data_IF_653356473583
#
_entry.id   IF_653356473583
#
_cell.length_a   1.000
_cell.length_b   1.000
_cell.length_c   1.000
_cell.angle_alpha   90.00
_cell.angle_beta   90.00
_cell.angle_gamma   90.00
#
_symmetry.space_group_name_H-M   'P 1'
#
loop_
_entity.id
_entity.type
_entity.pdbx_description
1 polymer ?
#
# COMPACT_ATOMS: atom_id res chain seq x y z
N UNK A 1 -6.03 -6.20 2.77
CA UNK A 1 -6.81 -7.10 2.77
C UNK A 1 -7.98 -6.66 1.03
N UNK A 2 -7.70 -8.33 0.15
CA UNK A 2 -8.87 -7.74 -0.62
C UNK A 2 -9.38 -8.86 -0.12
N UNK A 3 -11.29 -8.74 -0.33
CA UNK A 3 -12.78 -9.82 0.12
C UNK A 3 -12.24 -10.53 -1.33
N UNK A 4 -11.64 -10.59 -2.47
CA UNK A 4 -12.20 -11.17 -3.90
C UNK A 4 -12.14 -12.13 -3.86
N UNK A 5 -11.92 -12.99 -2.48
CA UNK A 5 -11.83 -14.84 -2.93
C UNK A 5 -12.57 -15.40 -1.67
N UNK A 6 -13.15 -14.57 -0.32
CA UNK A 6 -13.12 -15.01 0.41
C UNK A 6 -12.48 -15.47 1.57
N UNK A 7 -11.42 -14.99 1.13
CA UNK A 7 -9.91 -15.40 1.75
C UNK A 7 -9.33 -13.89 2.34
N UNK A 8 -8.79 -13.62 3.28
CA UNK A 8 -7.96 -12.87 3.78
C UNK A 8 -6.60 -12.75 2.78
N UNK A 9 -6.45 -11.81 1.61
CA UNK A 9 -5.29 -11.90 1.10
C UNK A 9 -3.83 -10.94 1.97
N UNK A 10 -3.14 -11.29 2.32
CA UNK A 10 -2.10 -11.09 3.08
C UNK A 10 -1.23 -10.45 1.91
N UNK A 11 -0.86 -9.10 1.19
CA UNK A 11 -0.08 -8.86 0.43
C UNK A 11 1.13 -8.30 0.84
N UNK A 12 2.47 -9.33 0.74
CA UNK A 12 3.82 -8.53 0.81
C UNK A 12 4.25 -8.25 -0.38
N UNK A 13 4.78 -6.82 -0.25
CA UNK A 13 5.70 -6.30 -1.18
C UNK A 13 6.80 -5.97 -1.08
N UNK A 14 8.00 -5.86 -1.37
CA UNK A 14 9.52 -5.37 -1.19
C UNK A 14 9.22 -3.73 -1.64
N UNK A 15 9.59 -3.07 -1.59
CA UNK A 15 9.17 -1.93 -1.95
C UNK A 15 10.87 -0.84 -1.43
N UNK A 16 11.02 0.00 -2.49
CA UNK A 16 12.03 1.36 -2.03
C UNK A 16 11.26 2.37 -1.80
N UNK A 17 11.38 2.96 -0.53
CA UNK A 17 10.76 4.01 -0.24
C UNK A 17 11.84 5.42 -0.64
N UNK A 18 11.32 6.41 -1.12
CA UNK A 18 12.85 7.49 -1.72
C UNK A 18 11.82 8.87 -1.14
N UNK A 19 12.46 10.07 -0.58
CA UNK A 19 11.70 11.26 -0.01
C UNK A 19 12.20 12.15 -1.55
N UNK A 20 11.09 12.88 -1.82
CA UNK A 20 10.91 13.06 -3.39
C UNK A 20 9.81 14.36 -3.11
N UNK A 21 11.00 15.98 -3.03
CA UNK A 21 10.11 17.52 -2.98
C UNK A 21 8.86 17.28 -1.66
N UNK A 22 9.72 16.72 -0.38
CA UNK A 22 8.45 16.72 0.55
C UNK A 22 7.60 15.68 0.93
N UNK A 23 7.31 14.95 -0.20
CA UNK A 23 7.02 13.44 -0.30
C UNK A 23 7.76 11.96 -0.05
N UNK A 24 7.21 11.09 0.51
CA UNK A 24 7.75 9.74 0.64
C UNK A 24 7.14 8.97 -0.54
N UNK A 25 7.98 8.73 -1.81
CA UNK A 25 7.33 7.61 -3.10
C UNK A 25 7.96 6.76 -2.95
N UNK A 26 7.01 5.75 -2.79
CA UNK A 26 7.25 3.78 -2.73
C UNK A 26 7.03 2.97 -3.93
N UNK A 27 7.83 2.53 -4.71
CA UNK A 27 7.65 1.83 -5.58
C UNK A 27 7.90 0.37 -5.33
N UNK A 28 7.20 -0.58 -5.41
CA UNK A 28 7.48 -1.77 -5.81
C UNK A 28 8.31 -2.24 -6.88
N UNK A 29 8.58 -3.31 -7.15
CA UNK A 29 9.66 -4.32 -8.68
C UNK A 29 8.34 -5.31 -8.77
N UNK A 30 7.75 -5.14 -10.34
CA UNK A 30 7.16 -5.62 -10.82
C UNK A 30 7.10 -7.29 -10.22
N UNK A 31 5.93 -7.68 -9.70
CA UNK A 31 6.05 -9.04 -9.23
C UNK A 31 4.76 -9.79 -10.42
N UNK A 32 4.79 -11.35 -10.25
CA UNK A 32 3.69 -11.93 -10.94
C UNK A 32 2.23 -11.83 -10.29
N UNK A 33 2.35 -10.75 -9.30
CA UNK A 33 0.60 -10.32 -8.79
C UNK A 33 0.27 -8.76 -9.34
N UNK A 34 1.93 -8.25 -9.75
CA UNK A 34 1.41 -6.75 -9.86
C UNK A 34 2.52 -5.89 -9.50
N UNK A 35 2.23 -4.27 -9.19
CA UNK A 35 2.73 -3.35 -8.72
C UNK A 35 2.33 -2.90 -7.52
N UNK A 36 2.72 -2.44 -7.14
CA UNK A 36 2.31 -1.10 -5.88
C UNK A 36 3.38 0.15 -5.73
N UNK A 37 2.81 1.22 -5.65
CA UNK A 37 3.04 2.37 -5.52
C UNK A 37 2.52 3.31 -4.14
N UNK A 38 3.43 3.57 -4.01
CA UNK A 38 3.03 4.91 -2.34
C UNK A 38 3.47 5.94 -2.80
N UNK A 39 2.62 7.27 -2.16
CA UNK A 39 2.55 8.87 -2.32
C UNK A 39 2.61 8.79 -1.09
N UNK A 40 3.28 9.39 -0.14
CA UNK A 40 2.90 9.33 1.09
C UNK A 40 3.61 11.14 1.58
N UNK A 41 3.03 11.65 2.65
CA UNK A 41 3.68 13.17 3.31
C UNK A 41 3.41 12.62 4.89
N UNK A 42 4.44 12.89 5.27
CA UNK A 42 4.53 12.86 7.03
C UNK A 42 4.29 14.33 7.28
N UNK A 43 3.92 14.48 8.64
CA UNK A 43 3.71 15.60 9.85
C UNK A 43 4.19 14.73 10.91
N UNK A 44 5.24 15.02 11.80
CA UNK A 44 5.95 14.46 12.60
C UNK A 44 5.82 12.92 12.42
N UNK A 45 5.04 12.16 13.33
CA UNK A 45 4.81 10.76 13.51
C UNK A 45 3.59 10.31 12.63
N UNK A 46 2.85 11.16 12.22
CA UNK A 46 1.68 11.33 11.32
C UNK A 46 2.12 10.84 10.07
N UNK A 47 1.51 9.33 9.02
CA UNK A 47 2.00 9.63 7.69
C UNK A 47 0.73 9.33 7.04
N UNK A 48 0.57 9.86 5.65
CA UNK A 48 -0.56 9.52 5.33
C UNK A 48 -0.59 10.07 3.76
N UNK A 49 -1.16 9.48 3.14
CA UNK A 49 -1.07 9.25 1.62
C UNK A 49 -2.06 8.53 0.93
N UNK A 50 -1.31 8.30 0.07
CA UNK A 50 -2.35 7.13 -1.24
C UNK A 50 -1.23 6.01 -1.39
N UNK A 51 -2.04 4.87 -1.87
CA UNK A 51 -1.98 3.92 -2.52
C UNK A 51 -2.06 3.44 -4.17
N UNK A 52 -1.22 3.09 -5.16
CA UNK A 52 -1.76 2.54 -5.95
C UNK A 52 -1.37 1.20 -6.24
N UNK A 53 -2.09 0.13 -6.39
CA UNK A 53 -2.37 -0.69 -6.48
C UNK A 53 -2.35 -1.52 -7.77
N UNK A 54 -1.63 -1.50 -8.85
CA UNK A 54 -2.42 -2.20 -10.31
C UNK A 54 -1.25 -3.64 -10.60
N UNK A 55 -2.70 -4.62 -10.53
CA UNK A 55 -2.50 -6.20 -10.94
C UNK A 55 -1.69 -6.25 -12.41
N UNK A 56 -0.97 -7.97 -12.32
CA UNK A 56 -0.57 -8.24 -13.49
C UNK A 56 -1.14 -8.42 -14.73
N UNK A 57 -1.44 -7.78 -15.71
CA UNK A 57 -2.60 -8.08 -17.00
C UNK A 57 -2.60 -9.10 -17.58
N UNK A 58 -1.99 -10.35 -16.97
CA UNK A 58 -2.67 -11.69 -17.73
C UNK A 58 -2.54 -12.43 -16.28
N UNK A 59 -3.36 -11.89 -14.86
CA UNK A 59 -3.70 -12.18 -13.93
C UNK A 59 -5.17 -12.30 -13.98
N UNK A 60 -5.91 -12.99 -12.85
CA UNK A 60 -7.18 -12.73 -12.70
C UNK A 60 -8.12 -11.85 -13.13
N UNK A 61 -7.12 -10.50 -11.99
CA UNK A 61 -7.98 -9.17 -12.36
C UNK A 61 -7.63 -8.38 -13.90
N UNK A 62 -6.54 -8.92 -14.66
CA UNK A 62 -6.12 -8.65 -16.19
C UNK A 62 -5.49 -6.74 -16.34
N UNK A 63 -5.11 -6.13 -15.14
CA UNK A 63 -4.31 -4.93 -14.92
C UNK A 63 -5.26 -4.41 -14.32
N UNK A 64 -6.10 -4.53 -13.87
CA UNK A 64 -6.99 -3.64 -13.01
C UNK A 64 -5.80 -2.25 -12.03
N UNK A 65 -6.48 -1.96 -11.67
CA UNK A 65 -5.65 -0.25 -10.85
C UNK A 65 -6.71 -0.06 -9.66
N UNK A 66 -6.56 -0.63 -8.75
CA UNK A 66 -7.00 -0.19 -7.31
C UNK A 66 -6.54 0.62 -6.53
N UNK A 67 -7.33 1.96 -6.15
CA UNK A 67 -6.58 3.12 -5.17
C UNK A 67 -7.53 2.73 -4.19
N UNK A 68 -6.15 3.29 -3.09
CA UNK A 68 -6.39 3.72 -1.66
C UNK A 68 -5.82 4.51 -1.32
N UNK A 69 -6.74 4.60 0.36
CA UNK A 69 -5.33 5.84 0.99
C UNK A 69 -5.17 4.92 2.40
N UNK A 70 -3.78 5.34 2.72
CA UNK A 70 -3.14 4.93 3.90
C UNK A 70 -2.76 5.92 4.97
N UNK A 71 -3.43 5.99 6.37
CA UNK A 71 -2.78 6.33 7.20
C UNK A 71 -1.85 5.51 8.25
N UNK A 72 -0.50 6.05 9.20
CA UNK A 72 0.43 5.17 9.41
C UNK A 72 0.69 5.83 10.07
N UNK A 73 1.46 5.47 11.49
CA UNK A 73 1.98 6.07 12.63
C UNK A 73 3.76 5.64 12.30
N UNK A 74 4.49 6.70 12.05
CA UNK A 74 5.96 6.01 12.10
C UNK A 74 6.52 6.01 14.04
N UNK A 75 7.24 4.50 13.89
CA UNK A 75 7.76 4.51 15.19
C UNK A 75 8.80 5.56 15.34
N UNK A 76 9.37 5.89 16.26
CA UNK A 76 10.36 7.15 16.44
C UNK A 76 11.66 6.74 16.23
N UNK A 77 11.94 5.02 16.30
CA UNK A 77 13.32 4.77 15.91
C UNK A 77 13.13 4.82 14.51
N UNK A 78 12.17 5.24 13.13
CA UNK A 78 12.48 5.21 11.76
C UNK A 78 12.66 3.45 11.37
N UNK A 79 12.24 2.48 11.66
CA UNK A 79 12.46 1.06 11.57
C UNK A 79 11.07 1.00 10.87
N UNK A 80 10.18 1.29 11.47
CA UNK A 80 8.21 0.75 10.55
C UNK A 80 7.31 1.96 10.95
N UNK A 81 6.47 2.08 10.13
CA UNK A 81 5.52 2.25 10.12
C UNK A 81 3.90 1.66 9.93
N UNK A 82 3.15 1.84 10.82
CA UNK A 82 1.89 1.17 11.04
C UNK A 82 0.48 1.54 11.08
N UNK A 83 -0.54 1.33 10.54
CA UNK A 83 -1.30 1.71 10.78
C UNK A 83 -2.39 1.13 9.57
N UNK A 84 -3.31 1.80 9.03
CA UNK A 84 -4.66 0.98 8.25
C UNK A 84 -4.58 1.97 6.93
N UNK A 85 -5.53 1.29 5.99
CA UNK A 85 -5.73 1.66 4.85
C UNK A 85 -7.02 1.41 4.62
N UNK A 86 -7.41 2.67 3.75
CA UNK A 86 -9.32 2.42 3.25
C UNK A 86 -9.01 2.62 1.61
N UNK A 87 -10.02 1.86 0.99
CA UNK A 87 -9.89 1.41 -0.05
C UNK A 87 -11.15 1.20 -0.38
N UNK A 88 -11.92 1.03 -1.88
CA UNK A 88 -13.32 0.71 -2.32
C UNK A 88 -12.58 -1.00 -2.86
N UNK A 89 -13.90 -1.76 -2.50
CA UNK A 89 -14.16 -3.10 -2.79
C UNK A 89 -14.64 -3.33 -4.28
N UNK A 90 -14.79 -4.46 -4.83
CA UNK A 90 -15.57 -4.78 -5.46
C UNK A 90 -17.02 -4.18 -6.06
N UNK A 91 -17.84 -4.09 -4.62
CA UNK A 91 -19.09 -3.97 -4.64
C UNK A 91 -19.10 -2.01 -4.26
N UNK A 92 -18.08 -1.28 -4.77
CA UNK A 92 -17.84 -0.04 -4.37
C UNK A 92 -17.88 0.65 -2.97
N UNK A 93 -18.35 -0.32 -2.21
CA UNK A 93 -18.28 -0.11 -0.37
C UNK A 93 -16.32 0.22 -0.34
N UNK A 94 -16.42 0.88 0.84
CA UNK A 94 -14.83 1.30 1.33
C UNK A 94 -14.84 0.23 2.36
N UNK A 95 -13.81 -0.35 2.05
CA UNK A 95 -13.41 -1.38 2.84
C UNK A 95 -11.46 -0.91 3.77
N UNK A 96 -11.33 -1.42 4.79
CA UNK A 96 -10.41 -1.19 5.52
C UNK A 96 -9.66 -2.40 6.25
N UNK A 97 -8.22 -1.96 5.87
CA UNK A 97 -7.11 -3.10 6.86
C UNK A 97 -5.99 -2.84 7.37
N UNK A 98 -5.38 -3.38 8.71
CA UNK A 98 -4.07 -3.17 8.72
C UNK A 98 -3.17 -3.01 7.82
N UNK A 99 -2.07 -2.28 8.18
CA UNK A 99 -0.80 -1.93 6.95
C UNK A 99 0.36 -1.58 7.75
N UNK A 100 1.28 -2.33 7.37
CA UNK A 100 2.58 -2.53 8.00
C UNK A 100 3.80 -2.16 6.84
N UNK A 101 4.73 -1.16 7.01
CA UNK A 101 5.64 -0.98 6.68
C UNK A 101 6.87 -1.19 7.24
N UNK A 102 7.82 -1.90 6.82
CA UNK A 102 9.37 -2.48 7.88
C UNK A 102 10.44 -2.46 7.16
N UNK A 103 11.44 -1.77 7.68
CA UNK A 103 12.41 -1.64 6.52
C UNK A 103 13.16 -3.22 6.56
N UNK A 104 13.40 -3.71 5.07
CA UNK A 104 13.68 -5.32 5.31
C UNK A 104 15.32 -5.22 5.79
N UNK A 105 15.24 -6.43 6.39
CA UNK A 105 16.64 -6.72 7.25
C UNK A 105 17.86 -6.48 6.28
#
# INVERSE_FOLDING_TARGET
MSTGRGQELDGTHRIVVRPERGRLVGRSDPTPNGTLELDLVADGLLVTGNRTERTAPDGYYRGAVYHGILQLVLDPTGRSMTGRWLGPDRNFEIDSGRWVLQRAR
#
